data_IF_440739813277
#
_entry.id   IF_440739813277
#
_cell.length_a   1.000
_cell.length_b   1.000
_cell.length_c   1.000
_cell.angle_alpha   90.00
_cell.angle_beta   90.00
_cell.angle_gamma   90.00
#
_symmetry.space_group_name_H-M   'P 1'
#
loop_
_entity.id
_entity.type
_entity.pdbx_description
1 polymer ?
#
# COMPACT_ATOMS: atom_id res chain seq x y z
N UNK A 1 50.98 -96.31 -8.11
CA UNK A 1 50.74 -94.77 -7.33
C UNK A 1 49.22 -94.93 -6.35
N UNK A 2 49.08 -95.61 -6.19
CA UNK A 2 47.21 -95.85 -5.31
C UNK A 2 47.56 -96.72 -3.93
N UNK A 3 49.11 -97.56 -4.15
CA UNK A 3 48.88 -98.45 -2.45
C UNK A 3 49.00 -97.31 -1.64
N UNK A 4 49.56 -96.06 -1.43
CA UNK A 4 49.62 -95.41 -0.43
C UNK A 4 48.66 -95.18 0.80
N UNK A 5 47.30 -95.04 0.23
CA UNK A 5 46.08 -94.89 0.78
C UNK A 5 45.05 -96.23 1.33
N UNK A 6 45.75 -97.45 1.19
CA UNK A 6 45.11 -98.61 1.44
C UNK A 6 44.41 -98.89 2.76
N UNK A 7 44.91 -98.65 3.86
CA UNK A 7 45.14 -98.46 5.06
C UNK A 7 44.84 -96.78 5.82
N UNK A 8 44.28 -96.08 5.67
CA UNK A 8 43.70 -94.49 6.37
C UNK A 8 42.02 -95.47 7.12
N UNK A 9 42.01 -95.86 8.20
CA UNK A 9 41.07 -95.63 8.98
C UNK A 9 40.28 -94.48 9.14
N UNK A 10 39.13 -94.40 8.88
CA UNK A 10 38.36 -93.22 9.36
C UNK A 10 38.51 -92.91 10.93
N UNK A 11 39.54 -91.97 11.11
CA UNK A 11 39.86 -91.54 12.35
C UNK A 11 41.13 -91.50 13.08
N UNK A 12 41.95 -91.56 11.95
CA UNK A 12 43.38 -91.23 12.98
C UNK A 12 43.95 -89.71 12.35
N UNK A 13 44.28 -88.90 13.49
CA UNK A 13 44.29 -87.68 12.85
C UNK A 13 46.02 -87.90 11.86
N UNK A 14 45.58 -86.69 10.54
CA UNK A 14 47.35 -87.09 10.25
C UNK A 14 48.81 -85.97 10.61
N UNK A 15 49.44 -86.94 11.56
CA UNK A 15 50.60 -86.14 12.47
C UNK A 15 51.17 -84.91 11.54
N UNK A 16 51.10 -84.57 10.08
CA UNK A 16 51.62 -83.51 9.99
C UNK A 16 50.16 -82.47 9.18
N UNK A 17 49.23 -82.01 10.24
CA UNK A 17 48.14 -80.91 10.00
C UNK A 17 48.80 -80.33 10.86
N UNK A 18 49.87 -79.24 10.56
CA UNK A 18 49.99 -77.84 10.76
C UNK A 18 48.95 -76.48 10.98
N UNK A 19 48.03 -77.11 12.63
CA UNK A 19 46.97 -76.19 12.73
C UNK A 19 47.38 -74.76 12.91
N UNK A 20 47.14 -73.44 11.53
CA UNK A 20 47.32 -72.58 11.23
C UNK A 20 46.39 -71.41 12.38
N UNK A 21 46.66 -70.98 13.15
CA UNK A 21 45.79 -70.00 14.01
C UNK A 21 45.59 -68.83 13.01
N UNK A 22 44.09 -69.01 12.81
CA UNK A 22 43.48 -67.96 12.06
C UNK A 22 42.80 -67.01 13.24
N UNK A 23 43.64 -65.31 13.22
CA UNK A 23 43.19 -63.89 14.01
C UNK A 23 41.63 -64.17 13.68
N UNK A 24 40.13 -64.74 14.58
CA UNK A 24 39.06 -64.19 14.18
C UNK A 24 39.29 -63.02 15.03
N UNK A 25 39.11 -61.46 13.80
CA UNK A 25 38.97 -60.19 14.50
C UNK A 25 37.33 -60.10 14.61
N UNK A 26 37.23 -60.16 16.59
CA UNK A 26 36.44 -59.76 17.30
C UNK A 26 35.72 -58.76 16.41
N UNK A 27 34.57 -58.48 15.71
CA UNK A 27 33.61 -58.03 15.68
C UNK A 27 32.88 -57.66 16.51
N UNK A 28 33.08 -57.86 17.66
CA UNK A 28 32.38 -57.14 18.98
C UNK A 28 31.80 -56.15 18.89
N UNK A 29 30.15 -56.45 18.34
CA UNK A 29 29.62 -56.01 17.66
C UNK A 29 29.14 -54.48 17.92
N UNK A 30 29.39 -53.48 16.44
CA UNK A 30 29.11 -52.41 16.78
C UNK A 30 27.73 -52.08 17.39
N UNK A 31 27.77 -51.09 18.87
CA UNK A 31 27.09 -50.99 19.49
C UNK A 31 26.53 -50.12 18.84
N UNK A 32 25.35 -50.02 18.10
CA UNK A 32 24.63 -48.83 17.53
C UNK A 32 24.31 -47.63 17.99
N UNK A 33 24.97 -46.85 18.50
CA UNK A 33 24.76 -45.87 19.24
C UNK A 33 23.76 -45.11 18.72
N UNK A 34 22.57 -44.85 19.43
CA UNK A 34 21.51 -44.08 18.98
C UNK A 34 21.88 -42.59 19.14
N UNK A 35 22.74 -41.91 19.52
CA UNK A 35 23.14 -40.50 19.39
C UNK A 35 23.63 -40.15 17.85
N UNK A 36 24.29 -40.79 17.05
CA UNK A 36 24.54 -40.71 15.67
C UNK A 36 23.24 -40.27 14.89
N UNK A 37 22.38 -40.57 15.30
CA UNK A 37 20.87 -40.29 14.52
C UNK A 37 20.31 -39.25 15.00
N UNK A 38 20.42 -38.55 15.78
CA UNK A 38 20.38 -37.06 16.33
C UNK A 38 20.58 -35.61 15.67
N UNK A 39 22.15 -36.18 15.53
CA UNK A 39 22.75 -35.48 14.53
C UNK A 39 22.62 -35.56 13.07
N UNK A 40 21.66 -35.98 12.62
CA UNK A 40 21.02 -35.74 11.30
C UNK A 40 20.67 -34.65 11.36
N UNK A 41 21.43 -33.72 10.64
CA UNK A 41 20.88 -32.35 10.17
C UNK A 41 19.53 -32.12 9.11
N UNK A 42 18.58 -31.96 9.96
CA UNK A 42 17.39 -31.67 8.90
C UNK A 42 17.36 -30.79 7.91
N UNK A 43 18.16 -30.77 7.12
CA UNK A 43 18.12 -30.00 5.96
C UNK A 43 16.93 -29.48 5.27
N UNK A 44 16.64 -28.22 5.61
CA UNK A 44 14.97 -28.06 5.01
C UNK A 44 15.43 -27.67 3.04
N UNK A 45 15.80 -28.25 2.86
CA UNK A 45 15.57 -28.70 1.35
C UNK A 45 14.75 -28.79 0.94
N UNK A 46 13.24 -29.38 1.82
CA UNK A 46 12.01 -29.59 1.00
C UNK A 46 11.40 -27.96 1.56
N UNK A 47 11.52 -26.72 0.61
CA UNK A 47 10.92 -25.53 0.82
C UNK A 47 9.93 -25.71 -0.62
N UNK A 48 8.80 -26.43 -0.34
CA UNK A 48 7.47 -26.11 -1.24
C UNK A 48 7.14 -24.17 -1.44
N UNK A 49 7.24 -23.74 -2.89
CA UNK A 49 6.93 -22.51 -3.25
C UNK A 49 5.79 -22.19 -2.34
N UNK A 50 5.71 -21.03 -1.49
CA UNK A 50 4.65 -20.72 -1.16
C UNK A 50 3.74 -19.58 -2.31
N UNK A 51 2.77 -19.99 -2.81
CA UNK A 51 1.60 -19.15 -3.71
C UNK A 51 1.75 -17.90 -3.35
N UNK A 52 2.51 -17.07 -3.58
CA UNK A 52 2.89 -15.81 -3.70
C UNK A 52 1.46 -15.09 -4.14
N UNK A 53 0.79 -14.38 -3.24
CA UNK A 53 -0.27 -13.35 -4.37
C UNK A 53 0.36 -12.74 -5.18
N UNK A 54 -0.16 -12.10 -5.84
CA UNK A 54 0.52 -11.61 -7.27
C UNK A 54 0.63 -10.34 -6.91
N UNK A 55 2.09 -9.55 -6.23
CA UNK A 55 1.87 -8.23 -5.65
C UNK A 55 1.53 -8.04 -7.21
N UNK A 56 1.19 -6.07 -7.21
CA UNK A 56 0.98 -5.67 -8.37
C UNK A 56 1.57 -5.15 -9.00
N UNK A 57 2.77 -5.87 -9.36
CA UNK A 57 3.51 -5.46 -9.99
C UNK A 57 3.74 -6.47 -11.99
N UNK A 58 2.71 -7.91 -11.46
CA UNK A 58 2.70 -8.87 -12.25
C UNK A 58 2.41 -8.23 -13.65
N UNK A 59 1.58 -7.38 -13.85
CA UNK A 59 0.61 -7.25 -15.02
C UNK A 59 1.48 -6.41 -16.04
N UNK A 60 3.05 -5.86 -16.09
CA UNK A 60 3.56 -5.08 -16.77
C UNK A 60 5.01 -5.80 -17.26
N UNK A 61 4.87 -6.29 -18.27
CA UNK A 61 5.71 -6.72 -18.76
C UNK A 61 6.92 -5.58 -19.46
N UNK A 62 8.48 -6.14 -19.70
CA UNK A 62 9.43 -5.81 -20.37
C UNK A 62 10.39 -4.59 -19.23
N UNK A 63 11.43 -5.33 -18.58
CA UNK A 63 12.26 -4.61 -18.85
C UNK A 63 12.70 -2.78 -18.09
N UNK A 64 12.67 -3.08 -16.91
CA UNK A 64 13.43 -1.74 -16.25
C UNK A 64 14.42 -2.81 -15.03
N UNK A 65 15.56 -2.57 -14.91
CA UNK A 65 16.97 -3.27 -14.21
C UNK A 65 16.90 -1.63 -13.91
N UNK A 66 16.36 -1.70 -12.22
CA UNK A 66 16.83 -1.12 -11.18
C UNK A 66 15.57 -1.24 -9.97
N UNK A 67 16.08 -1.26 -8.63
CA UNK A 67 15.65 -1.91 -7.18
C UNK A 67 14.38 -0.96 -7.39
N UNK A 68 13.49 -1.70 -6.54
CA UNK A 68 12.32 -1.25 -5.37
C UNK A 68 10.83 -1.68 -6.00
N UNK A 69 9.86 -1.47 -5.16
CA UNK A 69 8.83 -1.66 -5.12
C UNK A 69 7.42 -1.81 -5.97
N UNK A 70 6.00 -1.61 -6.21
CA UNK A 70 5.31 -1.23 -6.70
C UNK A 70 5.19 0.20 -5.62
N UNK A 71 5.24 1.29 -6.35
CA UNK A 71 5.42 2.59 -5.71
C UNK A 71 4.32 2.75 -4.86
N UNK A 72 3.97 2.74 -3.54
CA UNK A 72 3.02 3.16 -2.67
C UNK A 72 2.59 4.31 -2.90
N UNK A 73 1.60 4.22 -3.03
CA UNK A 73 0.56 5.96 -3.46
C UNK A 73 0.88 6.59 -1.90
N UNK A 74 1.91 7.43 -2.10
CA UNK A 74 2.50 8.08 -0.97
C UNK A 74 1.10 9.36 -1.01
N UNK A 75 0.25 9.75 0.28
CA UNK A 75 -0.48 10.57 0.04
C UNK A 75 0.31 11.87 1.03
N UNK A 76 -0.48 13.28 0.42
CA UNK A 76 0.49 14.50 0.71
C UNK A 76 -1.12 14.41 2.33
N UNK A 77 -0.22 14.73 3.44
CA UNK A 77 -1.07 14.56 4.84
C UNK A 77 -1.33 15.76 4.93
N UNK A 78 -1.32 17.34 4.30
CA UNK A 78 -2.14 18.59 4.25
C UNK A 78 -3.35 18.40 3.13
N UNK A 79 -2.97 17.95 2.05
CA UNK A 79 -3.80 17.95 0.74
C UNK A 79 -4.82 16.75 0.76
N UNK A 80 -3.95 15.67 1.21
CA UNK A 80 -5.12 14.30 0.97
C UNK A 80 -5.20 13.76 -0.38
N UNK A 81 -4.27 14.30 -1.26
CA UNK A 81 -4.17 13.69 -2.53
C UNK A 81 -2.80 12.72 -2.94
N UNK A 82 -3.09 11.96 -3.89
CA UNK A 82 -1.85 10.97 -4.36
C UNK A 82 -0.67 12.06 -4.96
N UNK A 83 0.76 11.74 -4.15
CA UNK A 83 1.74 12.31 -5.00
C UNK A 83 1.72 11.42 -6.35
N UNK A 84 2.17 11.94 -6.79
CA UNK A 84 3.24 11.72 -8.56
C UNK A 84 2.24 11.10 -9.00
N UNK A 85 0.97 10.38 -8.62
CA UNK A 85 0.09 9.84 -9.22
C UNK A 85 -0.85 10.55 -10.64
N UNK A 86 -1.21 12.10 -10.30
CA UNK A 86 -2.01 12.39 -10.92
C UNK A 86 -1.67 13.69 -11.87
N UNK A 87 -0.20 13.70 -11.46
CA UNK A 87 0.97 14.44 -12.56
C UNK A 87 1.68 14.00 -13.70
N UNK A 88 1.66 12.69 -14.08
CA UNK A 88 2.32 12.02 -15.41
C UNK A 88 3.88 12.67 -15.30
N UNK A 89 4.85 12.47 -13.88
CA UNK A 89 6.67 12.63 -13.68
C UNK A 89 6.84 14.31 -13.96
N UNK A 90 5.85 15.15 -14.41
CA UNK A 90 6.20 16.21 -14.61
C UNK A 90 5.98 17.30 -13.66
N UNK A 91 6.51 17.65 -13.42
CA UNK A 91 6.73 19.24 -12.53
C UNK A 91 6.17 20.25 -13.16
N UNK A 92 4.92 19.94 -13.72
CA UNK A 92 4.34 21.06 -14.07
C UNK A 92 3.21 21.66 -12.75
N UNK A 93 3.72 21.36 -11.71
CA UNK A 93 3.43 22.36 -10.63
C UNK A 93 2.87 23.53 -11.03
N UNK A 94 1.67 24.57 -10.71
CA UNK A 94 1.50 25.73 -11.31
C UNK A 94 2.44 26.36 -10.20
N UNK A 95 3.55 26.71 -10.92
CA UNK A 95 4.62 27.38 -10.75
C UNK A 95 4.60 28.77 -11.01
N UNK A 96 4.52 30.10 -10.61
CA UNK A 96 4.73 31.05 -10.63
C UNK A 96 5.21 31.25 -12.48
N UNK A 97 6.26 30.64 -12.47
CA UNK A 97 6.26 30.74 -14.15
C UNK A 97 5.08 30.32 -15.38
N UNK A 98 4.45 29.37 -15.17
CA UNK A 98 3.48 28.88 -15.53
C UNK A 98 2.06 29.24 -16.00
N UNK A 99 2.40 30.32 -14.32
CA UNK A 99 0.80 30.94 -14.43
C UNK A 99 0.74 32.22 -14.82
N UNK A 100 1.97 32.81 -15.04
CA UNK A 100 2.52 34.35 -15.75
C UNK A 100 2.30 33.80 -17.75
N UNK A 101 2.33 32.61 -17.69
CA UNK A 101 2.07 32.21 -19.04
C UNK A 101 0.38 32.28 -19.59
N UNK A 102 -0.17 32.07 -18.37
CA UNK A 102 -1.53 31.93 -18.77
C UNK A 102 -2.08 33.20 -18.99
N UNK A 103 -1.17 34.64 -18.21
CA UNK A 103 -1.94 35.90 -17.59
C UNK A 103 -2.01 36.36 -19.41
N UNK A 104 -0.53 36.33 -19.89
CA UNK A 104 -0.31 36.43 -21.23
C UNK A 104 -1.45 36.49 -22.07
N UNK A 105 -1.95 34.90 -22.02
CA UNK A 105 -2.91 34.56 -23.24
C UNK A 105 -4.23 35.06 -22.90
N UNK A 106 -4.71 35.78 -21.81
CA UNK A 106 -5.72 36.44 -21.69
C UNK A 106 -6.10 37.69 -22.16
N UNK A 107 -5.62 38.29 -23.01
CA UNK A 107 -5.72 39.75 -23.50
C UNK A 107 -5.85 39.81 -24.86
N UNK A 108 -7.16 39.33 -25.34
CA UNK A 108 -7.87 40.26 -26.25
C UNK A 108 -9.36 39.83 -26.63
N UNK A 109 -10.25 39.33 -25.87
CA UNK A 109 -11.03 39.34 -25.86
C UNK A 109 -11.80 40.58 -24.89
N UNK A 110 -12.71 41.49 -25.26
CA UNK A 110 -13.63 42.82 -24.48
C UNK A 110 -14.87 42.11 -24.27
N UNK A 111 -15.01 40.98 -23.53
CA UNK A 111 -16.01 40.43 -23.04
C UNK A 111 -16.18 40.98 -21.90
N UNK A 112 -17.40 41.39 -21.16
CA UNK A 112 -17.75 42.36 -19.69
C UNK A 112 -17.13 41.26 -18.31
N UNK A 113 -16.26 42.10 -18.33
CA UNK A 113 -16.13 41.98 -16.92
C UNK A 113 -16.60 41.32 -15.64
N UNK A 114 -16.76 39.91 -15.61
CA UNK A 114 -17.51 39.42 -14.53
C UNK A 114 -17.66 39.95 -13.15
N UNK A 115 -18.23 40.63 -12.39
CA UNK A 115 -18.53 41.31 -11.39
C UNK A 115 -18.19 39.58 -10.25
N UNK A 116 -17.83 38.86 -10.59
CA UNK A 116 -17.66 37.56 -9.89
C UNK A 116 -16.41 37.77 -9.15
N UNK A 117 -15.15 38.70 -9.65
CA UNK A 117 -14.01 38.72 -8.89
C UNK A 117 -13.93 39.70 -7.96
N UNK A 118 -15.19 39.98 -7.38
CA UNK A 118 -15.23 40.93 -6.11
C UNK A 118 -15.78 40.60 -5.13
N UNK A 119 -14.96 40.76 -3.95
CA UNK A 119 -15.28 39.83 -2.45
C UNK A 119 -16.98 40.01 -2.03
N UNK A 120 -17.17 39.04 -1.17
CA UNK A 120 -18.81 38.94 -1.02
C UNK A 120 -19.17 40.33 0.12
N UNK A 121 -18.06 41.16 0.22
CA UNK A 121 -18.10 42.60 0.89
C UNK A 121 -18.29 43.56 -0.15
N UNK A 122 -17.96 43.51 -1.28
CA UNK A 122 -17.50 44.33 -2.24
C UNK A 122 -19.21 44.16 -3.11
N UNK A 123 -19.66 43.23 -3.31
CA UNK A 123 -20.88 42.98 -3.75
C UNK A 123 -22.14 43.92 -3.14
N UNK A 124 -22.63 43.42 -1.87
CA UNK A 124 -22.99 43.69 -0.57
C UNK A 124 -22.97 46.00 -0.54
N UNK A 125 -21.66 46.06 -0.22
CA UNK A 125 -21.46 47.73 -0.56
C UNK A 125 -22.20 47.92 -1.64
N UNK A 126 -21.87 47.78 -3.40
CA UNK A 126 -21.90 48.15 -4.16
C UNK A 126 -23.85 48.39 -4.10
N UNK A 127 -24.72 47.31 -4.02
CA UNK A 127 -25.91 47.12 -3.29
C UNK A 127 -26.52 48.24 -2.86
N UNK A 128 -25.62 48.13 -1.48
CA UNK A 128 -26.53 48.79 -0.45
C UNK A 128 -26.72 50.50 -0.95
N UNK A 129 -25.39 50.99 -1.79
CA UNK A 129 -25.33 52.20 -1.69
C UNK A 129 -26.65 52.89 -3.18
N UNK A 130 -27.32 54.40 -2.40
CA UNK A 130 -28.47 54.98 -2.77
C UNK A 130 -27.63 55.78 -4.08
N UNK A 131 -28.15 55.10 -5.53
CA UNK A 131 -27.78 56.81 -6.44
C UNK A 131 -28.69 57.54 -5.92
N UNK A 132 -28.17 59.09 -5.67
CA UNK A 132 -29.21 60.27 -5.47
C UNK A 132 -30.29 60.28 -6.48
N UNK A 133 -29.91 60.26 -7.95
CA UNK A 133 -30.77 60.41 -9.25
C UNK A 133 -31.12 59.27 -10.33
N UNK A 134 -31.70 58.16 -9.14
CA UNK A 134 -32.04 56.95 -9.12
C UNK A 134 -33.65 57.00 -10.07
N UNK A 135 -33.91 56.58 -11.06
CA UNK A 135 -34.83 56.50 -11.68
C UNK A 135 -35.89 55.47 -11.05
N UNK A 136 -37.26 55.23 -11.10
CA UNK A 136 -38.49 54.81 -10.25
C UNK A 136 -37.90 53.08 -10.69
N UNK A 137 -37.88 53.01 -11.94
CA UNK A 137 -37.24 51.48 -12.65
C UNK A 137 -36.28 50.94 -11.56
N UNK A 138 -35.32 51.37 -11.84
CA UNK A 138 -33.72 51.50 -11.17
C UNK A 138 -34.00 51.50 -9.30
N UNK A 139 -34.73 51.87 -8.93
CA UNK A 139 -35.09 51.87 -7.14
C UNK A 139 -35.67 50.44 -7.12
N UNK A 140 -36.25 49.92 -7.89
CA UNK A 140 -37.30 48.72 -7.80
C UNK A 140 -36.48 47.62 -8.27
N UNK A 141 -35.46 48.16 -9.26
CA UNK A 141 -34.14 46.62 -9.25
C UNK A 141 -33.39 46.66 -8.39
N UNK A 142 -32.82 47.59 -7.44
CA UNK A 142 -31.81 47.54 -6.70
C UNK A 142 -32.32 47.33 -5.58
N UNK A 143 -33.75 47.52 -5.00
CA UNK A 143 -34.77 47.29 -4.17
C UNK A 143 -34.55 45.23 -4.60
N UNK A 144 -35.02 44.74 -5.73
CA UNK A 144 -34.86 43.48 -5.77
C UNK A 144 -33.83 42.89 -5.82
N UNK A 145 -32.70 43.19 -6.60
CA UNK A 145 -31.32 42.47 -6.37
C UNK A 145 -30.86 42.83 -4.59
N UNK A 146 -31.19 43.63 -4.08
CA UNK A 146 -30.96 43.39 -2.51
C UNK A 146 -31.54 42.46 -1.63
N UNK A 147 -33.13 42.21 -1.97
CA UNK A 147 -33.84 41.05 -1.18
C UNK A 147 -33.80 39.79 -2.07
N UNK A 148 -33.08 39.82 -3.25
CA UNK A 148 -32.44 38.18 -3.70
C UNK A 148 -31.19 37.89 -3.36
N UNK A 149 -30.36 39.15 -2.88
CA UNK A 149 -28.87 38.36 -2.06
C UNK A 149 -29.16 38.32 -1.09
N UNK A 150 -30.01 39.02 -0.42
CA UNK A 150 -30.07 38.65 0.97
C UNK A 150 -30.86 37.04 0.93
N UNK A 151 -31.79 37.00 0.47
CA UNK A 151 -32.10 35.53 0.52
C UNK A 151 -31.17 34.48 0.22
N UNK A 152 -30.86 34.65 -0.72
CA UNK A 152 -29.84 33.52 -1.73
C UNK A 152 -28.41 33.70 0.03
N UNK A 153 -28.38 34.18 0.92
CA UNK A 153 -27.50 34.60 1.40
C UNK A 153 -28.44 33.35 2.87
N UNK A 154 -29.20 33.69 3.17
CA UNK A 154 -29.90 33.23 3.99
C UNK A 154 -30.32 31.45 3.32
N UNK A 155 -30.38 31.09 2.71
CA UNK A 155 -30.36 29.73 2.04
C UNK A 155 -28.72 29.37 1.75
N UNK A 156 -27.77 30.05 1.39
CA UNK A 156 -26.42 29.52 1.66
C UNK A 156 -26.20 29.24 3.13
N UNK A 157 -26.40 30.35 4.23
CA UNK A 157 -26.15 29.68 5.62
C UNK A 157 -26.99 28.97 5.95
N UNK A 158 -28.22 28.68 6.13
CA UNK A 158 -28.64 27.23 6.39
C UNK A 158 -28.33 25.80 6.00
N UNK A 159 -28.01 26.04 4.55
CA UNK A 159 -27.55 24.68 3.45
C UNK A 159 -25.62 25.04 4.33
N UNK A 160 -25.36 25.25 4.40
CA UNK A 160 -23.66 25.80 5.39
C UNK A 160 -24.37 24.74 6.65
N UNK A 161 -24.84 25.81 7.65
CA UNK A 161 -25.57 24.85 8.90
C UNK A 161 -25.99 23.77 8.80
N UNK A 162 -26.57 23.12 7.82
CA UNK A 162 -27.25 22.02 7.19
C UNK A 162 -26.09 20.75 7.30
N UNK A 163 -25.08 21.31 6.44
CA UNK A 163 -24.30 20.84 6.08
C UNK A 163 -23.23 20.16 7.44
N UNK A 164 -22.97 21.51 7.98
CA UNK A 164 -22.16 20.83 9.55
C UNK A 164 -22.45 20.10 10.64
N UNK A 165 -23.68 20.70 10.49
CA UNK A 165 -24.80 19.05 11.41
C UNK A 165 -24.82 17.64 10.89
N UNK A 166 -25.23 17.49 9.92
CA UNK A 166 -24.74 16.02 9.14
C UNK A 166 -23.45 15.46 9.70
N UNK A 167 -22.08 16.50 9.00
CA UNK A 167 -21.02 15.76 9.23
C UNK A 167 -20.42 16.29 10.40
N UNK A 168 -20.67 16.55 11.74
CA UNK A 168 -21.14 16.57 12.76
C UNK A 168 -21.20 14.83 13.27
N UNK A 169 -22.50 14.71 12.86
CA UNK A 169 -23.29 13.06 13.11
C UNK A 169 -22.61 12.13 12.87
N UNK A 170 -21.79 12.34 11.19
CA UNK A 170 -21.20 11.47 11.14
C UNK A 170 -19.73 11.13 11.73
N UNK A 171 -19.37 12.33 11.63
CA UNK A 171 -17.69 11.46 12.57
C UNK A 171 -18.33 11.59 13.88
N UNK A 172 -19.55 12.00 14.48
CA UNK A 172 -20.04 11.22 15.83
C UNK A 172 -19.95 9.82 16.14
N UNK A 173 -20.54 9.35 15.07
CA UNK A 173 -21.27 8.11 14.69
C UNK A 173 -19.31 6.62 14.28
N UNK A 174 -18.74 7.97 13.61
CA UNK A 174 -17.18 7.36 13.49
C UNK A 174 -16.86 7.32 14.51
N UNK A 175 -16.79 7.99 15.40
CA UNK A 175 -15.53 8.10 16.72
C UNK A 175 -16.10 6.85 17.40
N UNK A 176 -17.79 6.99 17.55
CA UNK A 176 -18.07 5.91 18.41
C UNK A 176 -17.58 4.63 17.98
N UNK A 177 -18.01 4.35 16.51
CA UNK A 177 -17.35 2.46 16.12
C UNK A 177 -15.86 2.59 16.19
N UNK A 178 -14.92 3.55 15.89
CA UNK A 178 -13.73 3.56 16.02
C UNK A 178 -13.22 2.92 17.78
N UNK A 179 -13.83 3.22 18.83
CA UNK A 179 -13.99 3.50 20.28
C UNK A 179 -14.11 1.69 20.32
N UNK A 180 -15.56 1.37 20.06
CA UNK A 180 -16.04 0.14 20.20
C UNK A 180 -15.45 -1.07 19.30
N UNK A 181 -14.70 -0.79 17.83
CA UNK A 181 -14.11 -1.65 17.55
C UNK A 181 -12.51 -1.92 17.32
N UNK A 182 -12.15 -0.74 17.98
CA UNK A 182 -10.98 -1.04 18.40
C UNK A 182 -10.40 -1.84 19.42
N UNK A 183 -10.83 -2.74 19.86
CA UNK A 183 -10.54 -4.19 20.99
C UNK A 183 -8.81 -4.73 20.16
N UNK A 184 -8.01 -4.22 21.24
CA UNK A 184 -6.97 -4.74 21.35
C UNK A 184 -6.16 -5.59 20.23
N UNK A 185 -5.08 -4.65 19.39
CA UNK A 185 -3.91 -5.51 19.02
C UNK A 185 -3.29 -6.82 19.92
N UNK A 186 -3.92 -8.24 19.40
CA UNK A 186 -2.41 -9.05 20.34
C UNK A 186 -1.29 -9.15 19.05
N UNK A 187 -0.77 -8.46 19.96
CA UNK A 187 0.40 -8.65 19.79
C UNK A 187 0.68 -10.41 19.95
N UNK A 188 1.16 -10.86 19.39
CA UNK A 188 1.28 -12.44 19.34
C UNK A 188 2.95 -12.70 19.50
#
# INVERSE_FOLDING_TARGET
RVEKYRNIVDGEEDPNEELVEVEMRDDKQKKWDCESVLSTYSNIYNHPKLIAEPTRRSRRSSKAESNDGPNKIEIDPKTGMPLNVLRNGDNNQLTEKALAKLENGAISSGGPKSLCNKSLISTLSVLSLRPKDETPEEKRERKRLLKEYRLERRIEKKANTEAFKEEKKRQTHVKINQKSNQQGSKIV
#
